data_IF_837410101974
#
_entry.id   IF_837410101974
#
_cell.length_a   1.000
_cell.length_b   1.000
_cell.length_c   1.000
_cell.angle_alpha   90.00
_cell.angle_beta   90.00
_cell.angle_gamma   90.00
#
_symmetry.space_group_name_H-M   'P 1'
#
loop_
_entity.id
_entity.type
_entity.pdbx_description
1 polymer ?
#
# COMPACT_ATOMS: atom_id res chain seq x y z
N UNK A 1 -23.85 -38.36 -43.31
CA UNK A 1 -24.38 -37.56 -41.63
C UNK A 1 -23.12 -36.83 -41.40
N UNK A 2 -22.06 -35.77 -42.31
CA UNK A 2 -21.19 -35.97 -42.10
C UNK A 2 -21.16 -34.01 -42.49
N UNK A 3 -21.64 -33.43 -43.09
CA UNK A 3 -21.91 -31.81 -43.30
C UNK A 3 -21.88 -30.86 -42.13
N UNK A 4 -23.28 -31.73 -41.73
CA UNK A 4 -23.96 -30.68 -40.29
C UNK A 4 -22.72 -30.61 -39.67
N UNK A 5 -22.48 -31.66 -39.09
CA UNK A 5 -21.33 -31.62 -37.42
C UNK A 5 -20.11 -31.06 -37.83
N UNK A 6 -20.03 -30.73 -39.53
CA UNK A 6 -18.23 -29.84 -39.65
C UNK A 6 -19.07 -28.51 -39.61
N UNK A 7 -20.05 -27.92 -39.82
CA UNK A 7 -20.91 -26.82 -39.39
C UNK A 7 -20.77 -26.35 -38.65
N UNK A 8 -21.43 -26.94 -37.62
CA UNK A 8 -21.60 -26.29 -35.81
C UNK A 8 -19.83 -26.63 -35.18
N UNK A 9 -18.90 -27.66 -35.43
CA UNK A 9 -17.88 -27.25 -35.31
C UNK A 9 -17.34 -25.98 -35.87
N UNK A 10 -17.24 -25.85 -36.83
CA UNK A 10 -16.51 -24.36 -37.38
C UNK A 10 -16.96 -23.31 -36.02
N UNK A 11 -18.75 -23.32 -36.09
CA UNK A 11 -19.29 -22.30 -35.43
C UNK A 11 -18.75 -22.12 -34.18
N UNK A 12 -18.84 -23.59 -33.60
CA UNK A 12 -18.69 -23.26 -32.32
C UNK A 12 -16.61 -22.66 -32.22
N UNK A 13 -15.90 -23.39 -33.09
CA UNK A 13 -14.41 -22.81 -32.89
C UNK A 13 -14.68 -21.12 -33.26
N UNK A 14 -15.24 -20.76 -34.10
CA UNK A 14 -15.30 -19.24 -34.68
C UNK A 14 -15.69 -18.76 -33.11
N UNK A 15 -16.90 -19.08 -32.60
CA UNK A 15 -17.39 -18.43 -30.99
C UNK A 15 -16.47 -18.75 -30.32
N UNK A 16 -15.46 -19.37 -30.13
CA UNK A 16 -14.90 -19.48 -29.17
C UNK A 16 -13.43 -18.93 -29.80
N UNK A 17 -12.93 -18.55 -30.81
CA UNK A 17 -12.10 -17.57 -31.44
C UNK A 17 -12.44 -16.09 -31.02
N UNK A 18 -13.94 -16.02 -31.11
CA UNK A 18 -14.52 -14.71 -31.28
C UNK A 18 -14.35 -13.88 -29.33
N UNK A 19 -14.11 -14.98 -28.49
CA UNK A 19 -14.23 -14.99 -27.20
C UNK A 19 -12.94 -15.06 -26.77
N UNK A 20 -11.67 -15.65 -27.32
CA UNK A 20 -10.46 -15.56 -26.79
C UNK A 20 -10.05 -14.04 -27.46
N UNK A 21 -10.16 -13.69 -28.56
CA UNK A 21 -10.24 -12.15 -29.06
C UNK A 21 -10.16 -11.03 -27.98
N UNK A 22 -11.83 -11.12 -27.69
CA UNK A 22 -12.65 -10.27 -26.28
C UNK A 22 -11.28 -10.30 -25.21
N UNK A 23 -11.50 -11.43 -24.69
CA UNK A 23 -10.42 -11.74 -23.34
C UNK A 23 -9.33 -10.84 -23.90
N UNK A 24 -8.13 -11.20 -24.82
CA UNK A 24 -7.49 -10.33 -25.10
C UNK A 24 -7.22 -9.29 -25.19
N UNK A 25 -8.49 -8.47 -25.65
CA UNK A 25 -8.30 -6.83 -25.92
C UNK A 25 -8.41 -6.60 -24.46
N UNK A 26 -9.57 -7.47 -23.32
CA UNK A 26 -9.81 -6.92 -22.57
C UNK A 26 -8.19 -6.74 -21.56
N UNK A 27 -7.45 -7.85 -21.90
CA UNK A 27 -6.09 -8.43 -21.03
C UNK A 27 -5.30 -6.85 -21.81
N UNK A 28 -5.09 -6.71 -22.96
CA UNK A 28 -4.50 -5.66 -23.54
C UNK A 28 -5.38 -4.08 -22.74
N UNK A 29 -5.90 -3.84 -22.65
CA UNK A 29 -6.86 -2.93 -21.79
C UNK A 29 -6.12 -2.39 -20.37
N UNK A 30 -6.45 -3.22 -19.96
CA UNK A 30 -5.76 -3.46 -18.09
C UNK A 30 -4.04 -3.72 -18.29
N UNK A 31 -3.29 -4.18 -18.80
CA UNK A 31 -2.07 -3.67 -18.60
C UNK A 31 -1.47 -2.53 -19.84
N UNK A 32 -2.33 -1.93 -20.15
CA UNK A 32 -2.21 -0.63 -20.86
C UNK A 32 -2.37 0.55 -19.39
N UNK A 33 -4.10 0.15 -18.24
CA UNK A 33 -4.35 0.78 -17.47
C UNK A 33 -2.80 0.52 -16.56
N UNK A 34 -2.58 -0.72 -15.98
CA UNK A 34 -1.47 -0.98 -15.36
C UNK A 34 0.04 -0.04 -15.81
N UNK A 35 -0.05 0.03 -16.90
CA UNK A 35 1.56 0.61 -17.39
C UNK A 35 1.42 2.09 -16.89
N UNK A 36 0.15 2.92 -17.02
CA UNK A 36 0.30 4.13 -15.98
C UNK A 36 0.42 4.08 -14.62
N UNK A 37 0.73 3.27 -13.99
CA UNK A 37 0.66 3.27 -13.03
C UNK A 37 2.23 2.53 -12.54
N UNK A 38 3.20 3.56 -12.84
CA UNK A 38 4.65 3.89 -12.73
C UNK A 38 5.13 3.55 -11.36
N UNK A 39 4.37 2.92 -10.32
CA UNK A 39 4.71 3.01 -8.86
C UNK A 39 5.29 1.81 -9.03
N UNK A 40 6.62 1.73 -8.79
CA UNK A 40 7.43 0.71 -8.58
C UNK A 40 7.12 -0.06 -7.26
N UNK A 41 7.21 -1.51 -7.30
CA UNK A 41 5.79 -2.44 -6.10
C UNK A 41 6.84 -2.20 -4.93
N UNK A 42 6.37 -1.69 -4.02
CA UNK A 42 7.05 -1.75 -2.64
C UNK A 42 6.77 -2.82 -2.31
N UNK A 43 8.30 -2.96 -1.86
CA UNK A 43 8.60 -4.68 -1.18
C UNK A 43 7.40 -4.92 0.76
N UNK A 44 7.09 -5.72 0.25
CA UNK A 44 6.43 -6.17 1.43
C UNK A 44 7.40 -6.12 2.91
N UNK A 45 8.38 -6.34 2.53
CA UNK A 45 9.23 -6.86 4.19
C UNK A 45 9.41 -5.17 5.00
N UNK A 46 9.69 -3.86 3.85
CA UNK A 46 9.38 -2.73 4.45
C UNK A 46 8.76 -2.39 4.86
N UNK A 47 7.44 -2.85 4.09
CA UNK A 47 5.94 -2.51 4.84
C UNK A 47 5.92 -3.04 6.26
N UNK A 48 6.34 -4.20 6.19
CA UNK A 48 5.98 -5.13 7.61
C UNK A 48 7.59 -4.18 8.57
N UNK A 49 8.68 -3.84 8.56
CA UNK A 49 9.01 -3.39 9.04
C UNK A 49 9.05 -1.98 9.65
N UNK A 50 8.09 -1.22 8.51
CA UNK A 50 7.39 -0.14 8.65
C UNK A 50 6.43 0.27 10.06
N UNK A 51 5.21 -0.42 9.46
CA UNK A 51 4.35 -1.03 10.50
C UNK A 51 4.68 -1.30 11.93
N UNK A 52 5.68 -2.27 11.92
CA UNK A 52 6.20 -3.03 12.91
C UNK A 52 7.17 -2.11 14.27
N UNK A 53 7.78 -0.90 13.44
CA UNK A 53 8.46 0.14 14.42
C UNK A 53 7.51 0.95 14.55
N UNK A 54 6.58 1.50 13.69
CA UNK A 54 5.04 2.49 14.32
C UNK A 54 4.29 1.72 15.71
N UNK A 55 4.42 0.44 15.68
CA UNK A 55 3.30 -0.44 16.35
C UNK A 55 4.39 -0.05 17.73
N UNK A 56 5.93 -0.56 17.45
CA UNK A 56 6.74 -0.32 18.93
C UNK A 56 6.66 0.60 19.57
N UNK A 57 6.99 1.99 18.46
CA UNK A 57 6.65 3.29 19.17
C UNK A 57 5.33 3.44 20.18
N UNK A 58 4.26 3.30 19.28
CA UNK A 58 3.02 3.79 19.87
C UNK A 58 2.82 2.57 21.27
N UNK A 59 3.32 1.97 21.52
CA UNK A 59 3.36 1.01 22.96
C UNK A 59 4.60 1.78 23.83
N UNK A 60 5.05 2.36 23.46
CA UNK A 60 6.88 2.62 24.23
C UNK A 60 6.48 4.16 24.21
N UNK A 61 5.18 4.96 24.18
CA UNK A 61 5.27 6.19 23.81
C UNK A 61 3.99 6.05 25.26
N UNK A 62 4.26 7.51 26.19
CA UNK A 62 3.30 7.77 27.06
C UNK A 62 2.16 7.96 26.28
N UNK A 63 0.98 7.75 26.93
CA UNK A 63 -0.46 8.39 26.39
C UNK A 63 -0.97 9.56 26.13
N UNK A 64 -0.52 10.54 26.64
CA UNK A 64 -0.87 11.72 25.54
C UNK A 64 0.65 12.01 24.56
N UNK A 65 1.08 11.33 24.51
CA UNK A 65 2.19 11.45 22.92
C UNK A 65 1.82 10.41 21.97
N UNK A 66 1.08 9.08 22.57
CA UNK A 66 0.15 8.16 21.36
C UNK A 66 -0.50 8.70 20.45
N UNK A 67 -1.79 10.30 20.77
CA UNK A 67 -2.38 10.64 19.88
C UNK A 67 -1.65 11.80 19.06
N UNK A 68 -0.54 12.53 19.66
CA UNK A 68 0.50 12.94 18.80
C UNK A 68 1.09 12.32 17.43
N UNK A 69 1.84 11.07 18.07
CA UNK A 69 2.35 9.87 17.15
C UNK A 69 0.88 9.33 15.45
N UNK A 70 0.39 9.42 16.07
CA UNK A 70 -1.04 9.06 15.17
C UNK A 70 -1.12 10.21 14.59
N UNK A 71 -1.69 11.07 15.10
CA UNK A 71 -1.96 12.49 14.19
C UNK A 71 -0.52 13.01 13.02
N UNK A 72 0.66 12.32 13.31
CA UNK A 72 1.47 12.84 12.64
C UNK A 72 2.11 11.97 11.52
N UNK A 73 1.60 10.66 11.16
CA UNK A 73 1.67 9.86 10.57
C UNK A 73 -0.10 9.78 9.91
N UNK A 74 -1.10 9.67 10.36
CA UNK A 74 -2.30 9.61 10.03
C UNK A 74 -2.17 10.90 8.63
N UNK A 75 -2.71 10.14 7.38
CA UNK A 75 -3.18 11.46 6.79
C UNK A 75 -4.65 11.71 6.18
N UNK A 76 -5.46 10.32 6.26
CA UNK A 76 -6.88 10.53 6.34
C UNK A 76 -7.41 9.34 6.96
N UNK A 77 -8.40 9.60 7.73
CA UNK A 77 -9.51 8.75 8.19
C UNK A 77 -10.69 8.82 7.44
N UNK A 78 -11.29 7.59 6.69
CA UNK A 78 -12.10 7.53 6.38
C UNK A 78 -13.23 6.69 7.01
N UNK A 79 -14.60 7.14 6.74
CA UNK A 79 -16.06 6.61 7.86
C UNK A 79 -16.68 5.88 6.48
N UNK A 80 -17.26 4.86 6.54
CA UNK A 80 -18.28 4.71 6.21
C UNK A 80 -19.61 4.86 6.82
N UNK A 81 -20.75 4.51 6.10
CA UNK A 81 -22.62 5.47 6.00
C UNK A 81 -22.70 5.24 7.52
N UNK A 82 -21.99 4.16 8.23
CA UNK A 82 -22.62 3.59 9.78
C UNK A 82 -21.52 4.32 10.48
N UNK A 83 -20.46 5.37 10.08
CA UNK A 83 -19.71 6.31 11.00
C UNK A 83 -18.71 5.68 11.68
N UNK A 84 -18.44 4.11 11.35
CA UNK A 84 -17.24 3.56 11.46
C UNK A 84 -15.80 3.65 10.52
N UNK A 85 -14.85 3.47 10.96
CA UNK A 85 -13.51 3.55 10.55
C UNK A 85 -13.60 2.43 9.30
N UNK A 86 -13.65 2.83 8.17
CA UNK A 86 -13.20 2.43 6.48
C UNK A 86 -11.75 1.82 6.40
N UNK A 87 -11.51 3.01 6.53
CA UNK A 87 -10.13 3.33 6.10
C UNK A 87 -9.01 4.31 6.87
N UNK A 88 -7.66 3.70 6.94
CA UNK A 88 -7.07 4.82 7.09
C UNK A 88 -5.84 4.78 6.22
N UNK A 89 -5.52 6.35 5.90
CA UNK A 89 -3.83 6.82 4.93
C UNK A 89 -3.03 6.68 5.68
N UNK A 90 -2.00 6.35 5.55
CA UNK A 90 -0.69 6.62 6.95
C UNK A 90 0.39 6.80 5.55
N UNK A 91 0.50 8.88 6.15
CA UNK A 91 1.70 9.40 4.82
C UNK A 91 2.46 8.78 5.64
N UNK A 92 3.58 7.90 5.77
CA UNK A 92 5.66 7.89 5.32
C UNK A 92 5.70 8.71 4.60
N UNK A 93 6.73 9.69 5.15
CA UNK A 93 7.29 10.55 4.47
C UNK A 93 8.72 10.19 4.72
N UNK A 94 10.16 10.95 3.84
CA UNK A 94 11.38 10.58 4.06
C UNK A 94 11.51 11.80 5.78
N UNK A 95 10.72 12.61 5.95
CA UNK A 95 10.80 13.37 6.90
C UNK A 95 10.58 12.84 7.98
N UNK A 96 9.26 11.94 8.09
CA UNK A 96 8.48 11.63 9.10
C UNK A 96 9.52 10.19 10.05
N UNK A 97 10.64 9.79 8.76
CA UNK A 97 11.22 8.97 8.80
C UNK A 97 12.41 9.23 9.71
N UNK A 98 12.90 10.68 9.50
CA UNK A 98 14.41 11.10 9.95
C UNK A 98 14.10 11.65 11.45
N UNK A 99 12.95 11.99 11.67
CA UNK A 99 12.47 12.62 13.02
C UNK A 99 12.07 11.89 14.07
N UNK A 100 11.36 10.66 13.16
CA UNK A 100 10.47 9.60 14.36
C UNK A 100 11.02 7.89 14.16
N UNK A 101 11.88 7.65 13.09
CA UNK A 101 11.87 6.44 13.17
C UNK A 101 13.91 5.99 12.99
N UNK A 102 14.25 7.10 12.85
CA UNK A 102 15.82 7.58 12.76
C UNK A 102 16.60 8.07 14.40
N UNK A 103 17.07 7.39 15.03
CA UNK A 103 17.90 7.87 16.00
C UNK A 103 18.34 9.67 15.48
N UNK A 104 17.21 10.65 16.13
CA UNK A 104 17.79 12.23 15.95
C UNK A 104 18.92 12.30 16.61
N UNK A 105 20.45 12.91 15.89
CA UNK A 105 21.92 12.89 16.37
C UNK A 105 21.89 13.87 17.79
N UNK A 106 20.84 14.23 17.69
CA UNK A 106 21.11 15.63 18.78
C UNK A 106 20.15 15.38 19.85
N UNK A 107 18.97 13.83 19.69
CA UNK A 107 18.93 13.90 21.00
C UNK A 107 19.37 13.00 22.19
N UNK A 108 19.64 13.38 23.24
CA UNK A 108 20.30 12.55 24.43
C UNK A 108 18.61 11.65 24.50
N UNK A 109 19.24 10.64 25.29
CA UNK A 109 17.76 10.17 25.87
C UNK A 109 16.59 10.85 26.74
N UNK A 110 16.99 12.09 27.24
CA UNK A 110 16.17 13.42 27.53
C UNK A 110 15.58 14.13 27.01
N UNK A 111 15.50 14.12 25.79
CA UNK A 111 15.36 15.49 24.67
C UNK A 111 13.89 15.26 24.86
N UNK A 112 12.97 16.37 25.34
CA UNK A 112 11.87 16.50 25.78
C UNK A 112 10.98 16.83 24.69
N UNK A 113 10.57 15.46 23.83
CA UNK A 113 9.48 15.10 22.81
C UNK A 113 10.81 14.62 21.29
N UNK A 114 11.53 14.18 21.85
CA UNK A 114 12.18 12.65 21.29
C UNK A 114 12.14 11.33 21.39
N UNK A 115 11.89 10.86 20.17
CA UNK A 115 11.56 9.45 20.12
C UNK A 115 12.65 8.22 20.50
N UNK A 116 13.40 8.13 21.34
CA UNK A 116 14.83 7.65 21.16
C UNK A 116 14.19 6.04 20.86
N UNK A 117 14.75 6.02 19.47
CA UNK A 117 14.91 4.29 18.73
C UNK A 117 16.31 3.63 18.79
N UNK A 118 16.19 2.34 18.88
CA UNK A 118 17.80 1.66 19.40
C UNK A 118 17.53 0.60 17.98
N UNK A 119 18.22 1.32 16.66
CA UNK A 119 18.29 0.91 15.81
C UNK A 119 18.06 1.77 14.26
N UNK A 120 19.40 1.39 13.50
CA UNK A 120 19.48 2.06 11.89
C UNK A 120 18.11 1.96 11.64
N UNK A 121 17.52 3.43 10.81
CA UNK A 121 16.64 3.51 10.17
C UNK A 121 17.01 3.48 8.87
N UNK A 122 16.11 2.65 7.78
CA UNK A 122 16.63 1.82 6.50
C UNK A 122 16.14 3.42 5.67
N UNK A 123 16.40 4.03 5.09
CA UNK A 123 15.98 5.36 4.28
C UNK A 123 14.89 5.06 3.04
N UNK A 124 14.03 5.56 3.23
CA UNK A 124 12.61 5.25 2.23
C UNK A 124 12.30 6.53 1.98
N UNK A 125 12.18 6.27 0.09
CA UNK A 125 12.30 7.48 -0.31
C UNK A 125 10.50 7.38 -1.18
N UNK A 126 9.85 6.86 -0.42
CA UNK A 126 8.09 6.46 -1.16
C UNK A 126 7.09 6.44 0.06
N UNK A 127 5.96 7.12 -0.11
CA UNK A 127 4.78 7.46 0.11
C UNK A 127 4.20 6.45 0.14
N UNK A 128 3.41 5.86 0.76
CA UNK A 128 2.43 4.47 0.76
C UNK A 128 1.12 5.30 0.88
N UNK A 129 0.42 4.42 0.62
CA UNK A 129 -1.11 4.54 0.41
C UNK A 129 -1.64 3.23 0.41
N UNK A 130 -2.41 2.66 1.66
CA UNK A 130 -2.98 1.82 1.97
C UNK A 130 -4.68 1.60 1.32
N UNK A 131 -4.97 1.06 0.34
CA UNK A 131 -6.20 0.98 0.30
C UNK A 131 -6.70 -0.25 0.20
N UNK A 132 -7.81 -0.93 1.67
CA UNK A 132 -8.37 -1.52 2.01
C UNK A 132 -9.43 -2.11 1.40
#
# INVERSE_FOLDING_TARGET
>A
MNEIDRSLFAECLNDLNRELDTELTRRSKLELELRDDQAEPVSFELVRSLVGRFDALLHRSPFPQRKTLVHLIVKRITLDDRKRVSNVELAFNEETEKHFLSVAPSAGPHAEGAFPFSGKAPMLKKSLVFII
#
